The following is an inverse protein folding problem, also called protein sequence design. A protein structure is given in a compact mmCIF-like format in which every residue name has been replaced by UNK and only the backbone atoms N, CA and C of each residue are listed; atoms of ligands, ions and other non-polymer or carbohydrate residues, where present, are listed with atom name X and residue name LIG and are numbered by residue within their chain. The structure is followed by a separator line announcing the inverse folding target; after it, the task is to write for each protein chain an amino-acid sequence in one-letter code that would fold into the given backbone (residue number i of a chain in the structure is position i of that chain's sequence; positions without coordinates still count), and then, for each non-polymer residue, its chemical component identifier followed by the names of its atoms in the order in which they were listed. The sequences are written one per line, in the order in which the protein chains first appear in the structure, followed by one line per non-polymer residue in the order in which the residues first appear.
data_IF_538148021064
#
_entry.id   IF_538148021064
#
_cell.length_a   1.000
_cell.length_b   1.000
_cell.length_c   1.000
_cell.angle_alpha   90.00
_cell.angle_beta   90.00
_cell.angle_gamma   90.00
#
_symmetry.space_group_name_H-M   'P 1'
#
loop_
_entity.id
_entity.type
_entity.pdbx_description
1 polymer ?
#
# COMPACT_ATOMS: atom_id res chain seq x y z
N UNK A 1 28.16 23.82 42.07
CA UNK A 1 28.27 24.31 41.27
C UNK A 1 26.67 23.60 40.01
N UNK A 2 25.80 24.50 41.20
CA UNK A 2 24.45 23.84 40.58
C UNK A 2 23.85 24.50 39.54
N UNK A 3 24.06 24.14 38.17
CA UNK A 3 23.31 24.51 36.75
C UNK A 3 21.64 24.23 37.19
N UNK A 4 21.03 25.11 37.35
CA UNK A 4 19.38 25.25 37.65
C UNK A 4 18.78 24.98 36.43
N UNK A 5 17.46 24.72 36.27
CA UNK A 5 16.17 24.31 35.68
C UNK A 5 15.19 25.11 35.14
N UNK A 6 15.48 26.00 34.18
CA UNK A 6 14.96 27.12 34.02
C UNK A 6 14.55 26.83 31.81
N UNK A 7 12.99 26.32 31.81
CA UNK A 7 12.56 27.16 30.90
C UNK A 7 11.03 25.86 30.52
N UNK A 8 10.64 26.12 31.10
CA UNK A 8 8.90 26.03 30.64
C UNK A 8 7.92 26.43 31.75
N UNK A 9 8.00 27.92 30.80
CA UNK A 9 6.30 28.45 31.27
C UNK A 9 5.32 29.15 29.98
N UNK A 10 4.92 28.52 29.17
CA UNK A 10 4.42 29.04 28.55
C UNK A 10 3.43 28.22 27.63
N UNK A 11 1.94 27.34 28.77
CA UNK A 11 0.77 27.15 28.17
C UNK A 11 -0.77 27.97 28.77
N UNK A 12 -0.25 28.42 29.86
CA UNK A 12 -1.04 28.63 30.93
C UNK A 12 -1.81 29.99 31.02
N UNK A 13 -1.69 30.69 30.33
CA UNK A 13 -2.33 32.10 30.40
C UNK A 13 -3.35 32.26 29.02
N UNK A 14 -4.33 31.25 29.15
CA UNK A 14 -5.77 31.16 28.22
C UNK A 14 -6.88 30.93 28.70
N UNK A 15 -6.94 31.06 29.97
CA UNK A 15 -8.16 31.08 30.73
C UNK A 15 -8.39 31.87 32.10
N UNK A 16 -8.38 33.18 31.55
CA UNK A 16 -8.60 34.38 32.26
C UNK A 16 -9.56 35.56 31.49
N UNK A 17 -10.47 35.04 30.88
CA UNK A 17 -11.17 35.99 30.48
C UNK A 17 -12.81 35.62 30.47
N UNK A 18 -13.49 36.14 31.67
CA UNK A 18 -15.04 35.42 32.01
C UNK A 18 -15.50 36.43 31.24
N UNK A 19 -16.64 35.46 30.63
CA UNK A 19 -17.85 35.95 30.06
C UNK A 19 -19.05 35.28 30.26
N UNK A 20 -19.82 35.70 31.00
CA UNK A 20 -20.84 34.94 32.11
C UNK A 20 -21.71 34.91 31.05
N UNK A 21 -22.30 33.64 30.77
CA UNK A 21 -23.47 33.22 29.74
C UNK A 21 -24.39 32.85 30.94
N UNK A 22 -25.92 33.31 30.93
CA UNK A 22 -27.00 32.69 31.98
C UNK A 22 -27.05 31.36 31.66
N UNK A 23 -27.62 30.27 32.60
CA UNK A 23 -28.35 29.16 32.47
C UNK A 23 -29.63 29.91 31.98
N UNK A 24 -30.46 29.00 31.10
CA UNK A 24 -31.81 29.27 31.18
C UNK A 24 -32.37 27.28 31.04
N UNK A 25 -32.74 27.27 31.88
CA UNK A 25 -33.56 25.91 32.17
C UNK A 25 -34.73 25.99 31.22
N UNK A 26 -34.73 24.98 29.60
CA UNK A 26 -36.15 24.28 29.41
C UNK A 26 -36.31 22.59 29.47
N UNK A 27 -37.19 22.93 29.96
CA UNK A 27 -38.59 21.63 30.29
C UNK A 27 -38.67 20.66 28.70
N UNK A 28 -38.65 19.77 29.23
CA UNK A 28 -39.40 18.99 28.29
C UNK A 28 -39.98 18.89 26.58
N UNK A 29 -39.66 18.13 25.94
CA UNK A 29 -40.40 17.48 25.47
C UNK A 29 -40.01 15.88 24.60
N UNK A 30 -40.15 14.62 24.90
CA UNK A 30 -40.31 13.46 24.44
C UNK A 30 -41.62 13.33 23.77
N UNK A 31 -41.13 13.21 22.03
CA UNK A 31 -41.88 12.60 21.24
C UNK A 31 -41.23 11.30 20.30
N UNK A 32 -42.40 10.30 21.13
CA UNK A 32 -42.13 9.14 19.54
C UNK A 32 -42.71 9.47 18.31
N UNK A 33 -41.96 9.42 17.47
CA UNK A 33 -42.82 9.45 16.07
C UNK A 33 -41.85 7.97 15.00
N UNK A 34 -42.56 7.42 15.34
CA UNK A 34 -42.65 6.16 14.16
C UNK A 34 -42.40 6.36 12.70
N UNK A 35 -41.71 5.12 12.03
CA UNK A 35 -41.39 5.12 10.70
C UNK A 35 -41.69 6.00 9.70
N UNK A 36 -41.67 6.36 8.77
CA UNK A 36 -42.01 6.63 7.19
C UNK A 36 -41.34 6.40 6.33
N UNK A 37 -41.59 5.52 5.29
CA UNK A 37 -41.19 5.21 4.01
C UNK A 37 -40.73 6.14 3.45
N UNK A 38 -39.67 6.11 2.53
CA UNK A 38 -38.91 7.32 1.74
C UNK A 38 -39.74 6.53 0.08
N UNK A 39 -40.37 7.48 0.28
CA UNK A 39 -41.38 7.36 -0.80
C UNK A 39 -40.68 8.42 -2.24
N UNK A 40 -40.22 6.90 -3.44
CA UNK A 40 -39.35 7.69 -4.17
C UNK A 40 -40.13 8.67 -5.40
N UNK A 41 -39.65 9.78 -5.73
CA UNK A 41 -40.46 10.54 -5.99
C UNK A 41 -39.38 10.76 -7.35
N UNK A 42 -39.40 10.82 -8.54
CA UNK A 42 -39.20 10.66 -10.01
C UNK A 42 -39.46 12.17 -10.22
N UNK A 43 -38.56 13.01 -10.06
CA UNK A 43 -38.65 14.16 -11.11
C UNK A 43 -37.40 14.11 -11.42
N UNK A 44 -37.60 14.41 -13.18
CA UNK A 44 -36.12 14.22 -13.73
C UNK A 44 -35.87 15.70 -13.30
N UNK A 45 -34.94 15.95 -12.77
CA UNK A 45 -34.06 17.44 -12.96
C UNK A 45 -32.72 16.61 -13.61
N UNK A 46 -32.83 17.60 -14.85
CA UNK A 46 -31.33 17.77 -15.38
C UNK A 46 -30.28 18.38 -14.61
N UNK A 47 -29.26 17.04 -13.93
CA UNK A 47 -27.84 17.26 -13.29
C UNK A 47 -27.07 18.15 -13.73
N UNK A 48 -27.10 19.31 -13.30
CA UNK A 48 -25.89 20.24 -13.12
C UNK A 48 -25.61 20.45 -11.91
N UNK A 49 -25.03 19.09 -11.13
CA UNK A 49 -23.85 19.48 -9.83
C UNK A 49 -23.23 18.24 -9.54
N UNK A 50 -21.53 18.99 -9.24
CA UNK A 50 -20.69 18.53 -8.92
C UNK A 50 -21.03 17.44 -7.64
N UNK A 51 -20.57 15.98 -7.92
CA UNK A 51 -20.90 15.35 -6.68
C UNK A 51 -20.36 16.31 -5.24
N UNK A 52 -21.14 15.83 -4.04
CA UNK A 52 -20.53 16.22 -2.94
C UNK A 52 -19.64 15.48 -1.86
N UNK A 53 -19.07 15.85 -1.46
CA UNK A 53 -17.78 15.19 -0.73
C UNK A 53 -18.15 13.40 -0.08
N UNK A 54 -19.34 14.11 0.12
CA UNK A 54 -20.01 12.64 0.52
C UNK A 54 -20.73 11.87 -0.28
N UNK A 55 -20.74 11.91 -1.23
CA UNK A 55 -21.77 10.89 -2.56
C UNK A 55 -20.03 10.64 -3.25
N UNK A 56 -19.04 11.50 -2.78
CA UNK A 56 -17.78 10.75 -3.99
C UNK A 56 -17.25 9.62 -3.08
N UNK A 57 -17.22 10.04 -1.73
CA UNK A 57 -16.76 9.22 -0.72
C UNK A 57 -17.97 7.25 -0.80
N UNK A 58 -19.15 7.26 -0.63
CA UNK A 58 -19.67 6.98 -1.30
C UNK A 58 -19.43 5.98 -2.27
N UNK A 59 -19.49 6.10 -3.50
CA UNK A 59 -19.61 5.68 -4.54
C UNK A 59 -18.06 5.24 -4.54
N UNK A 60 -16.51 5.60 -4.14
CA UNK A 60 -15.77 5.34 -3.82
C UNK A 60 -15.86 4.16 -3.02
N UNK A 61 -16.50 4.10 -1.58
CA UNK A 61 -16.57 3.55 -0.92
C UNK A 61 -17.55 2.09 -1.10
N UNK A 62 -18.69 2.04 -2.13
CA UNK A 62 -19.20 1.51 -2.89
C UNK A 62 -18.23 0.12 -3.99
N UNK A 63 -17.80 1.08 -4.94
CA UNK A 63 -16.47 0.31 -6.13
C UNK A 63 -15.67 -0.18 -5.00
N UNK A 64 -14.49 -0.19 -4.12
CA UNK A 64 -14.15 -0.97 -3.30
C UNK A 64 -14.84 -2.14 -3.16
N UNK A 65 -16.10 -2.18 -2.83
CA UNK A 65 -16.28 -3.27 -1.53
C UNK A 65 -16.85 -4.51 -2.58
N UNK A 66 -16.43 -4.08 -4.04
CA UNK A 66 -17.49 -5.09 -4.94
C UNK A 66 -15.91 -6.36 -5.26
N UNK A 67 -14.75 -6.06 -4.67
CA UNK A 67 -13.53 -6.50 -4.98
C UNK A 67 -13.44 -7.87 -4.08
N UNK A 68 -14.56 -7.79 -3.17
CA UNK A 68 -14.15 -9.49 -2.42
C UNK A 68 -14.73 -10.02 -2.45
N UNK A 69 -15.65 -10.99 -3.52
CA UNK A 69 -15.77 -11.77 -4.12
C UNK A 69 -14.27 -12.29 -4.54
N UNK A 70 -14.11 -13.07 -3.76
CA UNK A 70 -13.17 -14.40 -4.82
C UNK A 70 -13.75 -15.07 -5.48
N UNK A 71 -13.87 -14.75 -6.79
CA UNK A 71 -13.58 -15.45 -8.03
C UNK A 71 -12.84 -16.58 -7.76
N UNK A 72 -13.35 -17.99 -7.45
CA UNK A 72 -13.26 -18.97 -7.47
C UNK A 72 -12.45 -19.38 -9.10
N UNK A 73 -11.33 -18.96 -9.46
CA UNK A 73 -10.64 -18.98 -10.96
C UNK A 73 -10.60 -20.59 -10.77
N UNK A 74 -11.64 -21.68 -11.02
CA UNK A 74 -11.26 -23.06 -11.46
C UNK A 74 -10.95 -23.36 -12.62
N UNK A 75 -10.34 -22.55 -13.29
CA UNK A 75 -9.50 -23.44 -14.35
C UNK A 75 -8.51 -24.36 -14.46
N UNK A 76 -8.41 -25.17 -14.86
CA UNK A 76 -7.87 -26.40 -15.42
C UNK A 76 -7.31 -25.94 -16.98
N UNK A 77 -5.61 -25.97 -16.90
CA UNK A 77 -5.66 -26.51 -18.34
C UNK A 77 -4.91 -25.09 -19.42
N UNK A 78 -4.40 -24.18 -18.91
CA UNK A 78 -3.32 -23.24 -19.61
C UNK A 78 -2.04 -23.07 -18.89
N UNK A 79 -1.34 -24.50 -19.29
CA UNK A 79 0.08 -24.99 -19.67
C UNK A 79 0.84 -23.92 -20.52
N UNK A 80 1.50 -23.46 -20.07
CA UNK A 80 2.29 -21.93 -20.70
C UNK A 80 3.37 -23.65 -20.82
N UNK A 81 3.97 -23.89 -22.31
CA UNK A 81 5.36 -24.19 -22.70
C UNK A 81 6.35 -24.27 -21.70
N UNK A 82 7.16 -24.65 -21.13
CA UNK A 82 8.43 -25.07 -20.77
C UNK A 82 9.30 -24.83 -21.98
N UNK A 83 9.91 -24.08 -22.09
CA UNK A 83 10.98 -23.59 -22.65
C UNK A 83 12.01 -24.55 -22.05
N UNK A 84 12.34 -25.88 -22.47
CA UNK A 84 13.59 -26.14 -22.14
C UNK A 84 14.82 -25.99 -23.21
N UNK A 85 15.75 -26.01 -23.54
CA UNK A 85 16.76 -25.92 -24.15
C UNK A 85 16.98 -27.03 -24.47
N UNK A 86 17.14 -27.69 -25.22
CA UNK A 86 18.19 -29.00 -25.75
C UNK A 86 18.52 -28.80 -27.35
N UNK A 87 19.51 -28.61 -27.07
CA UNK A 87 20.60 -28.93 -28.08
C UNK A 87 20.50 -30.80 -28.35
N UNK A 88 20.16 -31.29 -29.79
CA UNK A 88 21.22 -31.99 -30.36
C UNK A 88 20.11 -32.55 -31.74
N UNK A 89 21.34 -32.36 -32.58
CA UNK A 89 21.63 -33.30 -33.68
C UNK A 89 20.10 -34.03 -34.51
N UNK A 90 19.49 -34.35 -35.86
CA UNK A 90 19.43 -35.38 -36.47
C UNK A 90 18.72 -34.77 -37.42
N UNK A 91 19.23 -35.55 -38.62
CA UNK A 91 18.37 -35.34 -40.47
C UNK A 91 17.30 -36.05 -40.54
N UNK A 92 16.56 -36.17 -41.55
CA UNK A 92 16.08 -36.43 -42.48
C UNK A 92 15.29 -35.65 -43.52
N UNK A 93 14.99 -35.51 -44.35
CA UNK A 93 14.30 -36.22 -45.66
C UNK A 93 12.65 -36.22 -45.74
N UNK A 94 12.50 -36.22 -46.81
CA UNK A 94 12.37 -35.88 -48.03
C UNK A 94 10.76 -35.18 -48.14
N UNK A 95 10.25 -34.09 -48.97
CA UNK A 95 9.93 -34.36 -50.40
C UNK A 95 9.08 -33.27 -51.05
N UNK A 96 9.08 -32.59 -51.80
CA UNK A 96 8.24 -32.34 -53.23
C UNK A 96 7.41 -30.68 -52.61
N UNK A 97 7.49 -29.68 -53.65
CA UNK A 97 8.18 -29.46 -54.63
C UNK A 97 8.06 -27.68 -55.18
N UNK A 98 8.48 -27.29 -55.80
CA UNK A 98 8.22 -26.29 -57.17
C UNK A 98 8.54 -24.73 -56.13
N UNK A 99 9.15 -24.13 -56.65
CA UNK A 99 9.23 -22.84 -57.53
C UNK A 99 10.55 -22.63 -57.97
N UNK A 100 10.89 -21.87 -59.24
CA UNK A 100 12.23 -21.54 -60.09
C UNK A 100 12.58 -20.76 -59.77
N UNK A 101 13.84 -19.89 -59.40
CA UNK A 101 14.62 -19.29 -60.10
C UNK A 101 15.85 -19.14 -60.11
N UNK A 102 17.00 -19.65 -60.90
CA UNK A 102 17.90 -19.66 -61.48
C UNK A 102 18.56 -17.95 -61.26
N UNK A 103 19.35 -17.90 -60.44
CA UNK A 103 20.46 -16.62 -61.24
C UNK A 103 21.84 -17.35 -60.67
N UNK A 104 22.57 -17.36 -61.54
CA UNK A 104 23.93 -17.78 -61.71
C UNK A 104 24.77 -16.67 -61.59
N UNK A 105 25.84 -16.57 -60.04
CA UNK A 105 26.99 -15.68 -60.31
C UNK A 105 27.90 -16.04 -59.55
N UNK A 106 28.90 -16.45 -60.58
CA UNK A 106 30.55 -16.42 -60.53
C UNK A 106 31.12 -17.01 -59.41
N UNK A 107 31.80 -18.50 -59.28
CA UNK A 107 32.94 -19.30 -58.54
C UNK A 107 33.89 -18.61 -59.27
N UNK A 108 34.70 -17.59 -59.09
CA UNK A 108 35.99 -17.41 -59.62
C UNK A 108 36.93 -16.68 -58.47
N UNK A 109 37.38 -17.36 -57.66
CA UNK A 109 38.39 -16.91 -56.45
C UNK A 109 38.98 -18.28 -56.46
N UNK A 110 40.10 -18.32 -57.38
CA UNK A 110 41.42 -19.19 -57.01
C UNK A 110 41.82 -18.84 -55.78
N UNK A 111 42.12 -20.18 -54.74
CA UNK A 111 43.08 -19.70 -53.76
C UNK A 111 44.39 -19.22 -53.96
N UNK A 112 44.38 -17.66 -53.45
CA UNK A 112 45.79 -16.91 -53.49
C UNK A 112 46.61 -17.86 -52.52
N UNK A 113 47.65 -17.31 -53.33
CA UNK A 113 48.53 -18.91 -52.57
C UNK A 113 49.73 -18.19 -51.53
N UNK A 114 49.98 -19.01 -50.80
CA UNK A 114 50.30 -18.50 -49.65
C UNK A 114 51.39 -17.57 -49.16
N UNK A 115 51.99 -17.28 -51.07
CA UNK A 115 53.33 -16.15 -50.71
C UNK A 115 52.70 -14.40 -50.73
N UNK A 116 51.36 -14.16 -51.41
CA UNK A 116 50.97 -12.92 -51.40
C UNK A 116 50.18 -12.54 -49.91
N UNK A 117 50.06 -13.56 -48.94
CA UNK A 117 49.20 -12.92 -47.83
C UNK A 117 50.13 -12.78 -46.57
N UNK A 118 51.88 -12.62 -47.01
CA UNK A 118 52.70 -12.64 -46.00
C UNK A 118 53.35 -10.84 -46.13
N UNK A 119 53.60 -10.79 -47.42
CA UNK A 119 53.69 -9.23 -47.76
C UNK A 119 52.51 -8.13 -47.12
N UNK A 120 51.21 -8.44 -47.40
CA UNK A 120 50.35 -7.22 -47.01
C UNK A 120 50.57 -6.97 -45.36
N UNK A 121 50.42 -8.44 -44.80
CA UNK A 121 51.31 -8.14 -43.03
C UNK A 121 52.20 -7.34 -43.08
N UNK A 122 53.15 -7.25 -43.74
CA UNK A 122 54.21 -5.91 -43.65
C UNK A 122 53.98 -5.28 -43.43
N UNK A 123 53.22 -4.53 -44.74
CA UNK A 123 52.93 -3.51 -45.17
C UNK A 123 51.80 -2.47 -44.18
N UNK A 124 50.64 -3.43 -43.46
CA UNK A 124 49.85 -3.44 -42.61
C UNK A 124 50.44 -3.33 -41.19
N UNK A 125 51.30 -3.61 -40.91
CA UNK A 125 52.42 -3.18 -39.68
C UNK A 125 53.48 -2.06 -39.58
N UNK A 126 53.96 -1.64 -40.61
CA UNK A 126 54.45 -0.38 -40.76
C UNK A 126 53.48 0.72 -41.64
N UNK A 127 52.42 0.60 -41.62
CA UNK A 127 51.82 2.03 -41.91
C UNK A 127 50.38 2.48 -40.93
N UNK A 128 50.84 1.53 -39.36
CA UNK A 128 50.11 2.46 -38.26
C UNK A 128 50.85 2.72 -37.23
N UNK A 129 52.46 3.21 -37.78
CA UNK A 129 52.97 4.21 -36.80
C UNK A 129 52.69 5.29 -36.78
N UNK A 130 51.87 6.43 -37.23
CA UNK A 130 51.43 7.32 -37.25
C UNK A 130 49.62 7.18 -36.80
N UNK A 131 49.50 6.28 -36.31
CA UNK A 131 47.88 6.29 -35.95
C UNK A 131 47.56 6.79 -34.80
N UNK A 132 48.74 6.99 -33.84
CA UNK A 132 48.47 7.76 -32.65
C UNK A 132 47.30 8.45 -31.92
N UNK A 133 46.94 9.28 -32.84
CA UNK A 133 45.61 9.94 -32.51
C UNK A 133 43.83 9.47 -32.60
N UNK A 134 44.11 8.86 -33.74
CA UNK A 134 42.67 8.54 -34.34
C UNK A 134 42.27 7.10 -33.28
N UNK A 135 43.29 5.79 -32.95
CA UNK A 135 42.96 4.83 -31.73
C UNK A 135 42.76 5.00 -30.35
N UNK A 136 43.57 6.13 -30.15
CA UNK A 136 43.24 6.86 -28.68
C UNK A 136 41.92 7.56 -28.51
N UNK A 137 41.86 8.62 -29.13
CA UNK A 137 40.08 8.80 -29.67
C UNK A 137 39.04 7.85 -29.75
N UNK A 138 39.65 6.43 -29.79
CA UNK A 138 38.21 5.38 -30.09
C UNK A 138 38.51 4.67 -28.91
N UNK A 139 39.39 4.44 -28.45
CA UNK A 139 39.07 4.08 -27.00
C UNK A 139 38.80 5.23 -25.72
N UNK A 140 38.82 5.98 -26.26
CA UNK A 140 38.23 7.47 -25.33
C UNK A 140 36.61 7.21 -24.93
N UNK A 141 36.38 7.51 -26.38
CA UNK A 141 34.87 7.41 -26.41
C UNK A 141 34.20 5.88 -26.11
N UNK A 142 34.97 4.84 -26.05
CA UNK A 142 34.65 3.53 -25.83
C UNK A 142 34.51 3.86 -24.35
N UNK A 143 35.32 4.05 -23.35
CA UNK A 143 35.19 4.14 -22.38
C UNK A 143 34.33 5.25 -21.48
N UNK A 144 34.19 6.54 -22.12
CA UNK A 144 33.49 7.23 -22.29
C UNK A 144 32.02 6.94 -22.13
N UNK A 145 31.52 5.76 -23.57
CA UNK A 145 30.37 5.03 -23.31
C UNK A 145 30.12 4.34 -21.94
N UNK A 146 30.78 3.21 -21.38
CA UNK A 146 31.05 2.80 -20.66
C UNK A 146 30.70 3.40 -19.66
N UNK A 147 31.60 4.62 -18.82
CA UNK A 147 31.29 5.43 -18.21
C UNK A 147 29.16 5.82 -17.90
N UNK A 148 29.06 6.37 -18.87
CA UNK A 148 28.31 6.89 -18.91
C UNK A 148 27.01 6.12 -18.67
N UNK A 149 27.22 4.70 -19.45
CA UNK A 149 26.41 4.08 -19.28
C UNK A 149 26.17 3.14 -17.39
N UNK A 150 27.21 3.20 -17.02
CA UNK A 150 27.15 2.68 -15.38
C UNK A 150 26.98 3.89 -14.59
N UNK A 151 27.23 5.62 -14.81
CA UNK A 151 26.21 6.43 -14.18
C UNK A 151 25.06 6.47 -14.16
N UNK A 152 24.19 6.20 -15.56
CA UNK A 152 23.43 5.97 -15.37
C UNK A 152 22.29 4.77 -14.79
N UNK A 153 23.21 3.68 -14.52
CA UNK A 153 22.47 2.57 -13.95
C UNK A 153 22.88 2.54 -12.23
N UNK A 154 23.60 3.90 -12.08
CA UNK A 154 23.82 4.28 -10.65
C UNK A 154 22.94 5.31 -10.19
N UNK A 155 22.97 6.07 -11.21
CA UNK A 155 21.44 7.28 -10.72
C UNK A 155 20.21 7.00 -10.86
N UNK A 156 19.89 5.66 -11.37
CA UNK A 156 18.53 4.76 -11.74
C UNK A 156 18.46 4.05 -10.01
N UNK A 157 19.35 3.27 -10.02
CA UNK A 157 19.40 2.50 -8.24
C UNK A 157 19.14 4.02 -7.08
N UNK A 158 19.65 4.71 -7.08
CA UNK A 158 19.69 5.64 -6.23
C UNK A 158 18.33 6.49 -5.82
N UNK A 159 17.48 6.52 -7.66
CA UNK A 159 15.89 7.05 -7.32
C UNK A 159 15.30 5.88 -6.79
N UNK A 160 16.02 4.32 -7.33
CA UNK A 160 14.84 3.45 -6.37
C UNK A 160 15.26 2.79 -5.68
N UNK A 161 16.21 3.04 -4.65
CA UNK A 161 16.26 3.15 -3.16
C UNK A 161 15.83 4.62 -2.47
N UNK A 162 16.26 5.56 -2.75
CA UNK A 162 15.15 6.44 -2.55
C UNK A 162 13.63 6.77 -2.62
N UNK A 163 12.89 5.83 -3.10
CA UNK A 163 11.50 5.54 -3.70
C UNK A 163 11.14 4.15 -2.37
N UNK A 164 11.93 3.78 -2.27
CA UNK A 164 11.69 2.30 -1.50
C UNK A 164 11.56 2.44 -0.02
N UNK A 165 13.01 3.83 0.45
CA UNK A 165 13.27 4.18 1.53
C UNK A 165 12.01 5.45 2.14
N UNK A 166 11.36 6.28 1.31
CA UNK A 166 10.12 6.77 1.24
C UNK A 166 8.97 6.04 1.66
N UNK A 167 8.84 4.66 1.17
CA UNK A 167 7.77 3.68 0.91
C UNK A 167 7.63 3.02 2.45
N UNK A 168 9.10 3.34 2.79
CA UNK A 168 8.66 2.19 4.18
C UNK A 168 9.07 2.97 5.66
N UNK A 169 9.19 4.26 5.18
CA UNK A 169 9.10 5.16 5.80
C UNK A 169 7.56 5.74 6.28
N UNK A 170 6.88 6.03 5.30
CA UNK A 170 5.01 5.45 5.12
C UNK A 170 4.47 4.62 6.00
N UNK A 171 5.12 3.36 5.67
CA UNK A 171 4.88 2.36 6.43
C UNK A 171 5.04 2.61 7.65
N UNK A 172 5.97 2.44 8.39
CA UNK A 172 6.44 3.01 9.46
C UNK A 172 5.29 3.77 10.52
N UNK A 173 5.04 4.73 9.64
CA UNK A 173 4.03 6.03 9.91
C UNK A 173 2.69 5.25 10.49
N UNK A 174 2.37 4.46 9.00
CA UNK A 174 0.38 3.91 9.10
C UNK A 174 0.66 2.75 10.29
N UNK A 175 2.26 2.01 10.43
CA UNK A 175 2.00 1.36 11.64
C UNK A 175 2.04 1.41 13.15
N UNK A 176 2.64 3.14 13.02
CA UNK A 176 2.53 4.01 14.10
C UNK A 176 1.41 4.41 14.80
N UNK A 177 0.97 5.09 13.88
CA UNK A 177 -0.94 5.32 14.15
C UNK A 177 -1.92 3.84 14.03
N UNK A 178 -1.75 3.11 13.62
CA UNK A 178 -2.43 1.91 14.06
C UNK A 178 -2.49 1.83 15.18
N UNK A 179 -1.02 1.40 15.95
CA UNK A 179 -0.69 1.14 17.30
C UNK A 179 -1.31 2.00 17.92
N UNK A 180 -1.04 2.91 18.06
CA UNK A 180 -1.68 4.73 18.53
C UNK A 180 -3.04 4.34 18.88
N UNK A 181 -4.08 4.32 17.74
CA UNK A 181 -5.30 3.76 17.50
C UNK A 181 -6.29 2.57 18.35
N UNK A 182 -5.44 1.31 18.29
CA UNK A 182 -5.07 0.22 18.85
C UNK A 182 -5.15 0.66 20.17
N UNK A 183 -3.87 1.04 20.89
CA UNK A 183 -4.48 1.39 22.31
C UNK A 183 -5.05 2.29 23.04
N UNK A 184 -5.61 3.32 22.32
CA UNK A 184 -5.89 4.28 22.61
C UNK A 184 -7.54 3.51 23.06
N UNK A 185 -7.81 2.64 21.50
CA UNK A 185 -9.08 1.45 21.74
C UNK A 185 -9.11 0.48 22.79
N UNK A 186 -8.22 -0.04 22.98
CA UNK A 186 -8.16 -0.68 24.78
C UNK A 186 -8.32 -0.40 25.75
N UNK A 187 -7.62 0.91 25.77
CA UNK A 187 -7.25 1.59 27.31
C UNK A 187 -8.81 2.20 27.76
N UNK A 188 -9.57 3.12 26.40
CA UNK A 188 -11.50 2.98 26.14
C UNK A 188 -12.06 1.98 27.22
N UNK A 189 -11.57 0.53 26.24
CA UNK A 189 -12.47 -0.67 26.57
C UNK A 189 -12.61 -0.88 28.27
N UNK A 190 -10.90 -0.91 28.23
CA UNK A 190 -10.79 -1.43 29.85
C UNK A 190 -11.05 -0.34 30.90
N UNK A 191 -10.99 0.52 30.13
CA UNK A 191 -12.01 2.05 31.39
C UNK A 191 -13.31 1.65 31.86
N UNK A 192 -14.26 1.20 30.19
CA UNK A 192 -15.72 0.72 30.31
C UNK A 192 -15.87 -0.45 31.27
N UNK A 193 -14.82 -1.29 31.09
CA UNK A 193 -15.18 -2.78 31.82
C UNK A 193 -15.15 -2.59 33.37
N UNK A 194 -13.78 -1.52 33.59
CA UNK A 194 -13.45 -1.10 34.60
C UNK A 194 -14.57 -0.48 36.16
N UNK A 195 -15.45 0.84 34.87
CA UNK A 195 -16.40 1.44 35.41
C UNK A 195 -17.78 0.32 35.90
N UNK A 196 -17.84 -0.58 34.94
CA UNK A 196 -19.11 -1.53 34.87
C UNK A 196 -18.80 -2.70 35.92
N UNK A 197 -17.97 -2.87 35.98
CA UNK A 197 -17.59 -3.83 37.23
C UNK A 197 -17.59 -3.14 38.64
N UNK A 198 -17.12 -1.61 38.63
CA UNK A 198 -17.71 -0.86 39.85
C UNK A 198 -18.81 -0.90 40.07
N UNK A 199 -19.73 -0.11 39.07
CA UNK A 199 -21.25 -0.20 39.06
C UNK A 199 -22.29 -1.38 39.87
N UNK A 200 -21.39 -2.57 39.29
CA UNK A 200 -21.99 -3.68 39.69
C UNK A 200 -21.29 -4.04 40.96
N UNK A 201 -20.32 -3.90 41.47
CA UNK A 201 -20.00 -4.36 42.95
C UNK A 201 -20.41 -3.14 44.09
N UNK A 202 -21.26 -2.03 43.37
CA UNK A 202 -21.61 -0.91 44.57
C UNK A 202 -23.38 -1.92 44.42
N UNK A 203 -23.86 -2.14 43.16
CA UNK A 203 -25.35 -2.54 43.16
C UNK A 203 -25.33 -4.08 44.16
N UNK A 204 -24.16 -5.05 44.21
CA UNK A 204 -24.10 -6.19 44.94
C UNK A 204 -23.91 -5.34 46.17
N UNK A 205 -22.85 -4.66 46.72
CA UNK A 205 -22.81 -4.25 48.22
C UNK A 205 -23.71 -3.67 49.22
N UNK A 206 -24.45 -2.75 48.14
CA UNK A 206 -25.59 -1.56 48.58
C UNK A 206 -26.73 -2.30 49.74
N UNK A 207 -26.19 -1.57 50.40
CA UNK A 207 -27.59 -1.99 52.10
C UNK A 207 -29.01 -1.60 51.61
N UNK A 208 -29.86 -2.73 51.45
CA UNK A 208 -31.25 -2.43 51.14
C UNK A 208 -31.87 -2.45 52.85
N UNK A 209 -31.33 -2.14 53.30
CA UNK A 209 -32.59 -2.47 55.16
C UNK A 209 -32.95 -1.32 55.36
N UNK A 210 -32.60 -0.27 54.82
CA UNK A 210 -33.28 0.82 55.21
C UNK A 210 -34.52 1.29 53.93
N UNK A 211 -34.45 0.75 52.85
CA UNK A 211 -34.92 0.90 51.49
C UNK A 211 -36.62 0.45 51.55
N UNK A 212 -37.59 1.10 50.60
CA UNK A 212 -38.79 0.77 50.56
C UNK A 212 -38.95 -0.62 50.08
N UNK A 213 -40.14 -1.80 49.65
CA UNK A 213 -40.23 -2.99 49.84
C UNK A 213 -39.53 -3.14 48.10
N UNK A 214 -40.24 -2.39 47.15
CA UNK A 214 -40.07 -2.30 45.83
C UNK A 214 -38.25 -2.22 45.21
N UNK A 215 -37.75 -1.16 45.96
CA UNK A 215 -36.52 -0.48 45.97
C UNK A 215 -35.87 -1.69 46.59
N UNK A 216 -36.05 -2.84 47.99
CA UNK A 216 -35.43 -3.91 47.90
C UNK A 216 -35.43 -4.91 46.85
N UNK A 217 -36.51 -5.18 46.32
CA UNK A 217 -36.69 -5.94 45.34
C UNK A 217 -36.15 -5.64 43.49
N UNK A 218 -35.92 -4.35 43.28
CA UNK A 218 -35.23 -3.81 42.31
C UNK A 218 -33.45 -4.27 42.65
N UNK A 219 -32.93 -4.12 43.91
CA UNK A 219 -31.85 -4.30 44.25
C UNK A 219 -31.50 -5.99 43.88
N UNK A 220 -32.40 -6.60 44.55
CA UNK A 220 -31.60 -7.86 44.45
C UNK A 220 -32.55 -8.83 42.96
N UNK A 221 -33.22 -8.04 42.31
CA UNK A 221 -33.19 -8.40 40.64
C UNK A 221 -32.22 -8.41 39.98
N UNK A 222 -31.35 -7.02 40.04
CA UNK A 222 -30.05 -6.49 39.48
C UNK A 222 -28.88 -7.20 39.73
N UNK A 223 -29.05 -7.59 41.25
CA UNK A 223 -27.87 -8.71 41.90
C UNK A 223 -27.78 -9.58 40.91
N UNK A 224 -29.30 -10.69 40.73
CA UNK A 224 -29.33 -11.76 40.40
C UNK A 224 -28.87 -11.16 38.86
N UNK A 225 -29.72 -10.67 38.09
CA UNK A 225 -28.73 -10.18 36.66
C UNK A 225 -27.37 -10.11 36.46
N UNK A 226 -26.58 -9.59 37.87
CA UNK A 226 -25.40 -9.39 37.32
C UNK A 226 -24.24 -10.91 37.16
N UNK A 227 -25.38 -12.27 38.54
CA UNK A 227 -24.57 -12.85 38.92
C UNK A 227 -24.75 -13.99 37.79
N UNK A 228 -25.59 -13.77 36.77
CA UNK A 228 -26.25 -14.45 36.05
C UNK A 228 -25.42 -14.44 35.04
N UNK A 229 -25.14 -13.10 34.61
CA UNK A 229 -23.62 -12.59 33.40
C UNK A 229 -22.78 -13.03 33.46
N UNK A 230 -22.64 -13.07 34.88
CA UNK A 230 -20.85 -13.29 35.38
C UNK A 230 -20.66 -14.75 35.49
N UNK A 231 -21.23 -15.76 35.51
CA UNK A 231 -21.58 -16.83 35.30
C UNK A 231 -21.56 -17.52 33.71
N UNK A 232 -22.09 -16.70 33.13
CA UNK A 232 -22.40 -17.49 31.74
C UNK A 232 -20.43 -16.82 30.72
N UNK A 233 -20.41 -15.71 31.82
CA UNK A 233 -18.66 -15.27 30.61
C UNK A 233 -17.52 -16.52 31.51
N UNK A 234 -17.89 -16.99 32.80
CA UNK A 234 -16.68 -17.74 32.96
C UNK A 234 -16.71 -18.94 32.83
#
# INVERSE_FOLDING_TARGET
MDSQLEDVTCFTSFLQQGVEVPIASSQFDEQSFMGSDFQESASNKKRGCNFTTGEDNLLVSSCLNNSLDAVEWKNPDWQQPRIESLHKSGISKEDNIQDARKINENDNERPIGRKAAKERKRLSQSLFADGSSLSSAILELKDEKKKAHIEKMMSKALSIQSATDQRDALLDIQKAQLAKAKEGNHIKSEKLKFLQSKEEMEIMMKDTSSMTPEQKEYFQMRRMKILRRNNELS
#
